data_IF_716467606676
#
_entry.id   IF_716467606676
#
_cell.length_a   1.000
_cell.length_b   1.000
_cell.length_c   1.000
_cell.angle_alpha   90.00
_cell.angle_beta   90.00
_cell.angle_gamma   90.00
#
_symmetry.space_group_name_H-M   'P 1'
#
loop_
_entity.id
_entity.type
_entity.pdbx_description
1 polymer ?
#
# COMPACT_ATOMS: atom_id res chain seq x y z
N UNK A 1 -8.10 -10.04 20.86
CA UNK A 1 -7.97 -9.00 19.94
C UNK A 1 -7.90 -9.40 18.34
N UNK A 2 -7.97 -10.29 17.63
CA UNK A 2 -8.32 -10.93 16.50
C UNK A 2 -9.13 -10.70 15.86
N UNK A 3 -10.52 -10.91 16.39
CA UNK A 3 -12.01 -10.42 15.93
C UNK A 3 -11.93 -9.26 15.39
N UNK A 4 -11.88 -8.38 16.05
CA UNK A 4 -12.02 -6.98 16.28
C UNK A 4 -11.46 -6.50 14.53
N UNK A 5 -10.10 -6.77 14.06
CA UNK A 5 -9.08 -6.44 13.32
C UNK A 5 -9.76 -7.36 11.89
N UNK A 6 -9.94 -7.83 12.31
CA UNK A 6 -11.07 -9.42 11.24
C UNK A 6 -12.05 -8.25 10.54
N UNK A 7 -12.86 -8.03 11.26
CA UNK A 7 -14.42 -6.80 11.19
C UNK A 7 -13.90 -5.91 10.30
N UNK A 8 -13.01 -5.15 10.35
CA UNK A 8 -12.16 -3.56 9.78
C UNK A 8 -11.72 -4.32 8.54
N UNK A 9 -11.15 -5.61 8.18
CA UNK A 9 -10.89 -5.68 6.67
C UNK A 9 -11.68 -5.65 6.38
N UNK A 10 -13.40 -6.29 6.42
CA UNK A 10 -14.13 -6.00 5.41
C UNK A 10 -15.16 -4.75 5.20
N UNK A 11 -14.68 -3.68 5.72
CA UNK A 11 -15.59 -2.16 5.20
C UNK A 11 -15.75 -2.55 3.71
N UNK A 12 -16.57 -2.03 2.97
CA UNK A 12 -16.56 -1.34 1.71
C UNK A 12 -15.46 -0.61 1.91
N UNK A 13 -14.83 -0.46 0.67
CA UNK A 13 -13.22 0.57 -0.04
C UNK A 13 -13.81 0.32 -1.02
N UNK A 14 -12.74 1.41 -1.99
CA UNK A 14 -12.93 1.79 -3.10
C UNK A 14 -10.95 1.13 -3.56
N UNK A 15 -11.30 0.21 -4.76
CA UNK A 15 -10.06 -0.32 -5.24
C UNK A 15 -10.11 1.19 -6.25
N UNK A 16 -8.60 0.93 -5.81
CA UNK A 16 -7.00 2.27 -6.60
C UNK A 16 -6.14 1.64 -7.48
N UNK A 17 -6.50 1.43 -8.55
CA UNK A 17 -5.41 0.78 -9.50
C UNK A 17 -4.26 1.49 -9.90
N UNK A 18 -3.55 1.92 -9.55
CA UNK A 18 -2.13 2.67 -9.55
C UNK A 18 -1.39 2.03 -11.67
N UNK A 19 -1.02 2.83 -12.12
CA UNK A 19 -0.56 2.38 -13.42
C UNK A 19 1.04 2.50 -12.82
N UNK A 20 1.73 3.40 -11.90
CA UNK A 20 2.80 3.43 -11.66
C UNK A 20 3.40 4.96 -12.05
N UNK A 21 2.79 5.11 -13.05
CA UNK A 21 3.62 6.18 -13.71
C UNK A 21 3.90 7.40 -13.34
N UNK A 22 3.08 7.72 -12.17
CA UNK A 22 4.11 9.18 -10.90
C UNK A 22 4.71 8.72 -10.08
N UNK A 23 4.25 7.60 -9.75
CA UNK A 23 5.13 6.62 -8.36
C UNK A 23 6.82 6.74 -8.89
N UNK A 24 6.57 5.91 -10.27
CA UNK A 24 7.97 5.69 -11.17
C UNK A 24 8.62 7.15 -10.92
N UNK A 25 8.31 7.95 -11.89
CA UNK A 25 8.47 9.29 -11.95
C UNK A 25 9.37 9.76 -10.35
N UNK A 26 8.33 9.95 -9.27
CA UNK A 26 9.07 10.08 -7.90
C UNK A 26 10.24 9.46 -7.61
N UNK A 27 9.69 7.96 -7.88
CA UNK A 27 11.15 7.05 -7.55
C UNK A 27 12.65 7.92 -7.93
N UNK A 28 12.42 7.74 -9.46
CA UNK A 28 13.51 9.03 -10.03
C UNK A 28 14.33 9.80 -9.70
N UNK A 29 13.25 10.90 -9.00
CA UNK A 29 13.47 11.82 -9.06
C UNK A 29 14.52 11.92 -7.01
N UNK A 30 13.77 10.57 -6.81
CA UNK A 30 14.79 10.39 -5.21
C UNK A 30 16.26 10.56 -5.36
N UNK A 31 16.65 11.28 -4.09
CA UNK A 31 18.11 11.72 -4.17
C UNK A 31 18.73 10.33 -3.73
N UNK A 32 18.33 9.11 -3.39
CA UNK A 32 18.51 7.79 -2.73
C UNK A 32 17.84 6.90 -3.42
N UNK A 33 18.41 5.63 -3.14
CA UNK A 33 17.50 3.88 -3.22
C UNK A 33 17.11 3.86 -2.05
N UNK A 34 15.84 3.56 -2.67
CA UNK A 34 14.69 2.78 -2.11
C UNK A 34 15.55 1.02 -1.25
N UNK A 35 15.44 1.17 0.02
CA UNK A 35 15.45 -0.21 0.66
C UNK A 35 15.03 -1.45 0.06
N UNK A 36 15.41 -3.03 -0.02
CA UNK A 36 14.97 -3.64 -0.23
C UNK A 36 13.14 -3.69 0.70
N UNK A 37 13.35 -3.53 2.05
CA UNK A 37 12.12 -3.59 2.71
C UNK A 37 10.82 -2.26 1.99
N UNK A 38 11.22 -1.38 1.92
CA UNK A 38 10.99 0.00 1.66
C UNK A 38 10.08 0.01 0.28
N UNK A 39 10.51 -1.23 -0.82
CA UNK A 39 10.19 -1.49 -2.40
C UNK A 39 8.86 -2.74 -1.78
N UNK A 40 9.43 -3.47 -0.96
CA UNK A 40 8.35 -4.68 -0.67
C UNK A 40 7.38 -3.81 -0.01
N UNK A 41 7.16 -2.88 0.97
CA UNK A 41 6.33 -2.16 1.79
C UNK A 41 5.07 -1.57 0.58
N UNK A 42 5.43 -1.12 -0.18
CA UNK A 42 5.23 -0.04 -1.50
C UNK A 42 4.27 -1.35 -2.45
N UNK A 43 5.42 -2.31 -2.92
CA UNK A 43 4.35 -3.35 -3.46
C UNK A 43 2.87 -3.95 -2.68
N UNK A 44 3.35 -4.32 -1.35
CA UNK A 44 2.08 -5.16 -0.34
C UNK A 44 0.71 -3.50 -0.47
N UNK A 45 1.52 -2.69 -0.82
CA UNK A 45 0.69 -1.30 -0.33
C UNK A 45 -0.51 -1.02 -1.65
N UNK A 46 -0.11 -1.40 -2.80
CA UNK A 46 -0.39 -1.08 -4.00
C UNK A 46 -1.37 -2.26 -4.44
N UNK A 47 -0.91 -3.32 -3.67
CA UNK A 47 -1.39 -4.90 -3.97
C UNK A 47 -2.90 -4.57 -2.57
N UNK A 48 -2.45 -4.23 -2.33
CA UNK A 48 -4.16 -3.82 -1.01
C UNK A 48 -4.95 -2.91 -1.47
N UNK A 49 -4.64 -1.46 -1.65
CA UNK A 49 -5.27 -0.51 -2.89
C UNK A 49 -5.88 -0.92 -3.52
N UNK A 50 -5.40 -1.94 -4.47
CA UNK A 50 -6.04 -2.66 -5.83
C UNK A 50 -7.66 -3.60 -5.10
N UNK A 51 -7.38 -3.69 -4.21
CA UNK A 51 -8.54 -4.72 -3.60
C UNK A 51 -9.72 -3.43 -3.22
N UNK A 52 -11.40 -4.21 -2.94
CA UNK A 52 -12.66 -3.26 -2.96
C UNK A 52 -12.66 -3.14 -1.61
N UNK A 53 -11.80 -3.97 -0.55
CA UNK A 53 -11.75 -3.73 1.09
C UNK A 53 -11.60 -2.25 1.51
N UNK A 54 -11.84 -1.65 1.98
CA UNK A 54 -10.88 -0.48 2.82
C UNK A 54 -9.53 -0.55 3.39
N UNK A 55 -8.36 -0.39 2.82
CA UNK A 55 -7.25 -0.27 3.56
C UNK A 55 -6.99 -0.03 4.89
N UNK A 56 -6.81 -0.61 5.37
CA UNK A 56 -6.16 -0.51 6.92
C UNK A 56 -4.58 -0.92 7.15
N UNK A 57 -3.78 -0.04 6.97
CA UNK A 57 -2.38 -0.64 7.31
C UNK A 57 -2.04 0.05 8.03
N UNK A 58 -1.07 0.06 8.92
CA UNK A 58 0.14 0.65 9.98
C UNK A 58 1.64 0.60 9.03
N UNK A 59 2.51 1.72 8.46
CA UNK A 59 3.66 0.88 8.07
C UNK A 59 4.52 2.15 8.90
N UNK A 60 4.88 0.90 9.69
CA UNK A 60 6.03 1.63 10.90
C UNK A 60 7.77 1.16 10.04
N UNK A 61 8.47 2.22 10.30
CA UNK A 61 9.96 2.18 9.79
C UNK A 61 10.58 3.23 11.16
#
# INVERSE_FOLDING_TARGET
MALVRARRHREKGRAILGTRALTSRVEAALGFALTGAQRLAIAEIAAEMARPQRMVRLLQG
#
